data_IF_242087243091
#
_entry.id   IF_242087243091
#
_cell.length_a   1.000
_cell.length_b   1.000
_cell.length_c   1.000
_cell.angle_alpha   90.00
_cell.angle_beta   90.00
_cell.angle_gamma   90.00
#
_symmetry.space_group_name_H-M   'P 1'
#
loop_
_entity.id
_entity.type
_entity.pdbx_description
1 polymer ?
#
# COMPACT_ATOMS: atom_id res chain seq x y z
N UNK A 1 18.42 36.04 47.54
CA UNK A 1 18.07 34.95 48.11
C UNK A 1 17.80 33.81 47.12
N UNK A 2 19.25 32.45 47.15
CA UNK A 2 18.94 31.24 46.11
C UNK A 2 19.09 31.20 45.16
N UNK A 3 19.93 30.58 44.67
CA UNK A 3 20.55 30.03 43.15
C UNK A 3 19.65 28.97 42.56
N UNK A 4 19.79 28.66 41.27
CA UNK A 4 18.14 28.10 40.28
C UNK A 4 18.24 26.73 40.16
N UNK A 5 17.37 26.16 39.77
CA UNK A 5 16.66 25.10 38.81
C UNK A 5 15.80 25.06 37.94
N UNK A 6 15.62 24.43 36.57
CA UNK A 6 15.35 24.11 35.64
C UNK A 6 15.70 24.98 34.45
N UNK A 7 16.68 24.85 34.01
CA UNK A 7 17.00 25.33 32.90
C UNK A 7 18.06 24.47 31.93
N UNK A 8 17.54 22.96 31.93
CA UNK A 8 18.70 21.36 31.53
C UNK A 8 17.44 20.65 31.04
N UNK A 9 15.85 21.30 30.31
CA UNK A 9 15.40 20.09 29.70
C UNK A 9 15.27 20.08 28.32
N UNK A 10 15.80 20.96 27.90
CA UNK A 10 14.93 21.47 26.11
C UNK A 10 16.50 21.04 25.17
N UNK A 11 17.54 20.38 25.45
CA UNK A 11 18.69 19.53 24.83
C UNK A 11 18.69 18.37 24.99
N UNK A 12 17.88 17.52 25.58
CA UNK A 12 17.80 16.02 25.81
C UNK A 12 16.83 15.13 24.86
N UNK A 13 16.65 15.55 24.02
CA UNK A 13 15.13 15.16 23.25
C UNK A 13 15.54 14.44 21.94
N UNK A 14 16.98 14.97 21.73
CA UNK A 14 17.25 14.44 19.87
C UNK A 14 18.22 13.31 20.29
N UNK A 15 18.42 12.36 21.46
CA UNK A 15 19.16 11.03 21.64
C UNK A 15 18.64 10.18 21.79
N UNK A 16 18.19 9.09 21.44
CA UNK A 16 17.39 8.14 21.31
C UNK A 16 15.94 7.82 20.96
N UNK A 17 15.72 7.78 19.44
CA UNK A 17 14.79 6.89 18.86
C UNK A 17 16.48 6.31 18.36
N UNK A 18 17.19 4.92 19.22
CA UNK A 18 17.28 4.40 18.85
C UNK A 18 16.49 3.22 17.87
N UNK A 19 15.70 2.97 17.20
CA UNK A 19 15.05 2.26 16.64
C UNK A 19 16.65 1.22 17.02
N UNK A 20 16.10 0.14 18.00
CA UNK A 20 17.09 -1.01 17.97
C UNK A 20 16.60 -1.87 16.89
N UNK A 21 17.65 -1.42 16.03
CA UNK A 21 18.41 -2.65 15.01
C UNK A 21 18.23 -4.21 16.09
N UNK A 22 17.47 -4.55 16.30
CA UNK A 22 17.41 -6.04 16.87
C UNK A 22 17.87 -6.60 15.86
N UNK A 23 19.61 -7.06 15.47
CA UNK A 23 19.78 -8.07 14.86
C UNK A 23 19.29 -9.11 15.56
N UNK A 24 18.27 -9.51 14.89
CA UNK A 24 17.51 -11.15 15.78
C UNK A 24 18.37 -12.20 15.74
N UNK A 25 19.08 -12.51 16.84
CA UNK A 25 20.20 -13.49 17.44
C UNK A 25 18.67 -14.74 16.90
N UNK A 26 19.52 -16.08 16.50
CA UNK A 26 19.09 -17.31 16.24
C UNK A 26 18.09 -17.01 17.86
N UNK A 27 17.26 -18.47 17.00
CA UNK A 27 16.15 -19.23 18.42
C UNK A 27 17.32 -18.93 19.58
N UNK A 28 16.77 -18.32 20.90
CA UNK A 28 17.26 -18.55 22.19
C UNK A 28 17.59 -19.77 22.76
N UNK A 29 18.93 -19.98 23.46
CA UNK A 29 19.11 -21.37 24.10
C UNK A 29 18.51 -21.24 25.65
N UNK A 30 18.40 -22.38 25.87
CA UNK A 30 18.41 -22.36 27.27
C UNK A 30 19.19 -22.32 28.24
N UNK A 31 19.31 -22.45 29.72
CA UNK A 31 19.91 -21.75 30.98
C UNK A 31 21.00 -23.45 30.61
N UNK A 32 20.45 -24.59 30.36
CA UNK A 32 21.62 -25.31 29.91
C UNK A 32 22.54 -25.81 28.58
N UNK A 33 22.30 -24.43 27.63
CA UNK A 33 22.38 -24.24 26.45
C UNK A 33 22.14 -25.07 25.22
N UNK A 34 21.03 -26.25 25.64
CA UNK A 34 20.14 -26.26 24.57
C UNK A 34 19.32 -25.62 23.67
N UNK A 35 18.94 -25.85 22.61
CA UNK A 35 18.61 -24.74 21.55
C UNK A 35 17.02 -24.58 22.27
N UNK A 36 15.74 -23.78 22.22
CA UNK A 36 14.31 -23.96 22.76
C UNK A 36 13.71 -24.31 21.61
N UNK A 37 14.66 -25.11 20.33
CA UNK A 37 13.75 -25.48 19.16
C UNK A 37 13.74 -27.01 19.54
N UNK A 38 15.01 -27.66 19.80
CA UNK A 38 14.82 -29.09 20.47
C UNK A 38 14.00 -30.03 21.42
N UNK A 39 13.41 -28.50 22.14
CA UNK A 39 12.28 -29.09 23.33
C UNK A 39 10.96 -28.43 22.74
N UNK A 40 10.30 -29.92 22.55
CA UNK A 40 8.77 -29.54 22.08
C UNK A 40 7.78 -29.91 23.42
N UNK A 41 6.97 -29.23 23.40
CA UNK A 41 6.10 -29.17 24.15
C UNK A 41 4.77 -29.71 24.02
N UNK A 42 3.29 -29.63 24.96
CA UNK A 42 2.54 -30.89 24.48
C UNK A 42 2.23 -30.45 22.91
N UNK A 43 1.77 -29.36 22.33
CA UNK A 43 1.37 -28.77 21.20
C UNK A 43 2.19 -29.31 19.84
N UNK A 44 3.73 -29.86 20.25
CA UNK A 44 4.47 -30.86 19.46
C UNK A 44 5.27 -29.65 18.68
N UNK A 45 4.83 -27.91 19.46
CA UNK A 45 5.85 -27.02 18.63
C UNK A 45 7.19 -26.61 19.73
N UNK A 46 8.14 -26.00 19.44
CA UNK A 46 8.91 -25.90 20.35
C UNK A 46 8.40 -24.84 21.57
N UNK A 47 9.20 -24.76 22.53
CA UNK A 47 9.08 -23.96 23.63
C UNK A 47 8.67 -22.57 23.56
N UNK A 48 9.56 -21.86 22.75
CA UNK A 48 9.74 -20.41 22.08
C UNK A 48 8.27 -20.19 22.09
N UNK A 49 7.31 -21.06 21.09
CA UNK A 49 5.82 -20.86 20.63
C UNK A 49 5.03 -20.47 21.68
N UNK A 50 5.81 -21.22 23.49
CA UNK A 50 5.08 -20.73 24.66
C UNK A 50 3.14 -21.39 24.81
N UNK A 51 3.21 -22.98 24.15
CA UNK A 51 2.70 -23.40 24.02
C UNK A 51 1.06 -22.83 23.34
N UNK A 52 1.50 -21.71 22.47
CA UNK A 52 0.35 -21.32 22.42
C UNK A 52 -0.33 -21.92 20.60
N UNK A 53 0.94 -22.54 20.13
CA UNK A 53 0.84 -22.61 18.21
C UNK A 53 0.14 -24.51 18.53
N UNK A 54 0.10 -25.17 17.20
CA UNK A 54 0.24 -26.56 17.03
C UNK A 54 1.04 -26.97 16.11
N UNK A 55 1.95 -27.70 16.47
CA UNK A 55 3.04 -27.88 15.19
C UNK A 55 2.74 -29.54 14.60
N UNK A 56 2.68 -30.38 13.47
CA UNK A 56 2.63 -31.48 13.14
C UNK A 56 1.99 -31.98 11.89
N UNK A 57 1.54 -33.12 11.61
CA UNK A 57 1.27 -33.29 10.37
C UNK A 57 -0.35 -33.57 10.45
N UNK A 58 -0.26 -32.52 9.40
CA UNK A 58 -1.84 -32.67 9.26
C UNK A 58 -2.18 -32.30 7.68
N UNK A 59 -3.79 -32.00 7.13
CA UNK A 59 -4.02 -32.25 5.91
C UNK A 59 -4.31 -30.57 6.18
N UNK A 60 -3.28 -29.87 4.95
CA UNK A 60 -3.66 -28.56 4.06
C UNK A 60 -4.95 -28.39 3.28
N UNK A 61 -6.38 -28.14 3.17
CA UNK A 61 -7.10 -28.13 2.20
C UNK A 61 -6.85 -26.93 1.40
N UNK A 62 -6.89 -27.62 -0.49
CA UNK A 62 -6.05 -26.51 -1.25
C UNK A 62 -5.36 -26.27 -1.59
N UNK A 63 -4.03 -27.71 -1.94
CA UNK A 63 -2.66 -27.74 -2.89
C UNK A 63 -2.97 -27.99 -3.92
N UNK A 64 -2.90 -27.36 -5.13
CA UNK A 64 -3.03 -27.67 -6.22
C UNK A 64 -2.42 -28.44 -6.84
N UNK A 65 -0.93 -29.03 -6.27
CA UNK A 65 0.07 -29.68 -6.65
C UNK A 65 -0.07 -31.46 -6.17
N UNK A 66 -0.81 -31.48 -4.79
CA UNK A 66 -0.89 -32.74 -4.21
C UNK A 66 -2.21 -33.09 -4.28
N UNK A 67 -2.06 -34.95 -4.22
CA UNK A 67 -3.28 -35.15 -4.03
C UNK A 67 -3.94 -35.35 -2.80
N UNK A 68 -5.02 -35.31 -2.69
CA UNK A 68 -6.16 -35.08 -0.93
C UNK A 68 -5.70 -35.97 0.14
N UNK A 69 -4.81 -36.42 -0.14
CA UNK A 69 -4.50 -37.46 1.23
C UNK A 69 -2.77 -36.94 1.47
N UNK A 70 -1.76 -36.49 1.03
CA UNK A 70 -0.64 -36.04 1.59
C UNK A 70 -0.70 -35.14 2.57
N UNK A 71 -0.08 -35.72 4.46
CA UNK A 71 -0.07 -34.79 5.42
C UNK A 71 0.96 -34.16 5.21
N UNK A 72 0.42 -32.74 5.47
CA UNK A 72 2.02 -31.62 5.66
C UNK A 72 2.10 -31.41 7.00
N UNK A 73 3.85 -31.15 7.35
CA UNK A 73 4.10 -30.52 8.49
C UNK A 73 3.48 -29.33 8.58
N UNK A 74 2.52 -28.94 9.66
CA UNK A 74 1.65 -27.49 9.30
C UNK A 74 1.82 -26.95 10.86
N UNK A 75 3.04 -25.94 10.88
CA UNK A 75 2.97 -24.76 12.21
C UNK A 75 1.71 -23.64 12.00
N UNK A 76 0.69 -23.89 12.92
CA UNK A 76 -0.97 -23.11 13.18
C UNK A 76 -0.68 -22.03 14.19
N UNK A 77 -0.08 -20.64 14.43
CA UNK A 77 -0.33 -20.07 15.54
C UNK A 77 -1.38 -19.06 15.14
N UNK A 78 -2.73 -19.38 14.58
CA UNK A 78 -3.79 -18.64 14.33
C UNK A 78 -4.36 -18.09 15.98
N UNK A 79 -4.53 -16.37 15.91
CA UNK A 79 -5.65 -16.20 16.84
C UNK A 79 -4.96 -16.05 18.01
N UNK A 80 -2.98 -16.51 18.24
CA UNK A 80 -2.66 -16.22 19.35
C UNK A 80 -1.97 -15.73 20.13
N UNK A 81 -2.50 -14.37 19.62
CA UNK A 81 -2.24 -12.86 20.60
C UNK A 81 -0.54 -13.08 20.54
N UNK A 82 0.05 -13.06 19.95
CA UNK A 82 1.22 -12.66 19.39
C UNK A 82 1.38 -11.24 18.97
N UNK A 83 2.43 -10.63 19.71
CA UNK A 83 3.00 -8.95 19.83
C UNK A 83 3.96 -8.85 18.60
N UNK A 84 4.90 -9.51 18.34
CA UNK A 84 6.23 -9.57 17.37
C UNK A 84 6.74 -10.56 16.96
N UNK A 85 7.33 -11.23 16.05
CA UNK A 85 7.36 -12.15 15.11
C UNK A 85 8.54 -13.17 15.52
N UNK A 86 9.21 -12.56 16.83
CA UNK A 86 11.03 -13.34 17.25
C UNK A 86 10.51 -14.66 16.89
N UNK A 87 10.05 -15.39 17.54
CA UNK A 87 9.66 -16.63 18.02
C UNK A 87 9.48 -17.91 16.73
N UNK A 88 9.37 -16.90 15.43
CA UNK A 88 9.57 -17.40 14.38
C UNK A 88 10.96 -17.97 13.83
N UNK A 89 11.95 -17.23 14.13
CA UNK A 89 13.58 -17.88 14.39
C UNK A 89 13.34 -19.07 15.07
N UNK A 90 12.96 -19.49 15.65
CA UNK A 90 12.63 -20.95 15.98
C UNK A 90 11.73 -22.03 15.20
N UNK A 91 11.21 -21.66 14.20
CA UNK A 91 10.26 -22.48 13.55
C UNK A 91 10.87 -23.83 13.06
N UNK A 92 10.71 -25.06 13.28
CA UNK A 92 10.37 -26.55 12.94
C UNK A 92 10.91 -26.57 11.38
N UNK A 93 12.38 -27.10 11.35
CA UNK A 93 12.84 -27.35 9.86
C UNK A 93 12.19 -28.32 9.15
N UNK A 94 11.44 -29.29 9.31
CA UNK A 94 10.33 -29.56 8.73
C UNK A 94 9.39 -28.96 8.23
N UNK A 95 8.71 -27.80 8.99
CA UNK A 95 7.77 -26.84 8.45
C UNK A 95 8.08 -26.67 6.71
N UNK A 96 6.54 -27.33 6.55
CA UNK A 96 5.60 -27.19 4.86
C UNK A 96 4.96 -26.06 5.10
N UNK A 97 3.91 -26.13 5.81
CA UNK A 97 2.75 -24.60 5.55
C UNK A 97 3.20 -24.10 7.74
N UNK A 98 3.46 -22.30 7.30
CA UNK A 98 3.47 -22.06 7.95
C UNK A 98 1.74 -21.44 8.51
N UNK A 99 0.73 -21.53 9.33
CA UNK A 99 0.16 -20.93 8.92
C UNK A 99 -0.12 -19.77 10.73
N UNK A 100 0.19 -18.51 10.62
CA UNK A 100 0.67 -17.12 11.69
C UNK A 100 -0.25 -16.28 11.18
N UNK A 101 -1.67 -16.10 11.37
CA UNK A 101 -2.89 -15.59 10.96
C UNK A 101 -3.59 -14.83 12.12
N UNK A 102 -3.76 -13.37 12.17
CA UNK A 102 -4.66 -12.76 13.30
C UNK A 102 -4.03 -12.76 14.02
N UNK A 103 -2.74 -12.20 14.49
CA UNK A 103 -2.37 -11.83 15.68
C UNK A 103 -1.89 -9.96 15.38
N UNK A 104 -0.63 -9.69 16.15
CA UNK A 104 -0.36 -8.25 15.95
C UNK A 104 0.49 -7.61 16.24
N UNK A 105 1.17 -7.90 14.99
CA UNK A 105 3.27 -8.28 15.02
C UNK A 105 3.82 -6.55 14.76
N UNK A 106 2.83 -5.81 14.23
CA UNK A 106 3.43 -4.75 13.80
C UNK A 106 4.38 -4.82 12.44
N UNK A 107 5.72 -4.20 12.66
CA UNK A 107 7.10 -3.80 11.56
C UNK A 107 7.40 -5.91 11.85
N UNK A 108 7.93 -5.94 10.41
CA UNK A 108 8.73 -7.35 10.37
C UNK A 108 10.12 -6.92 10.41
N UNK A 109 10.58 -7.73 11.66
CA UNK A 109 11.80 -7.67 11.82
C UNK A 109 12.85 -8.01 10.49
N UNK A 110 14.23 -7.81 10.32
CA UNK A 110 15.33 -8.60 9.35
C UNK A 110 15.02 -10.15 9.34
N UNK A 111 15.10 -10.61 8.67
CA UNK A 111 15.40 -12.19 8.77
C UNK A 111 14.33 -13.11 10.07
N UNK A 112 13.45 -12.63 9.37
CA UNK A 112 11.95 -13.41 9.87
C UNK A 112 12.19 -14.51 10.72
N UNK A 113 12.57 -15.55 10.16
CA UNK A 113 13.03 -16.98 10.03
C UNK A 113 14.18 -17.15 11.04
N UNK A 114 15.39 -16.12 11.37
CA UNK A 114 16.83 -16.56 11.96
C UNK A 114 18.30 -16.55 10.06
N UNK A 115 18.70 -16.41 10.72
CA UNK A 115 19.76 -16.72 9.88
C UNK A 115 20.69 -17.86 9.63
N UNK A 116 20.28 -19.12 10.18
CA UNK A 116 21.64 -19.98 10.50
C UNK A 116 20.56 -20.97 9.52
N UNK A 117 19.06 -20.92 9.13
CA UNK A 117 18.27 -22.61 8.78
C UNK A 117 18.14 -21.77 7.55
N UNK A 118 17.60 -22.74 6.77
CA UNK A 118 17.43 -22.78 5.32
C UNK A 118 16.37 -23.97 5.37
N UNK A 119 14.87 -23.08 4.99
CA UNK A 119 13.65 -23.87 4.92
C UNK A 119 13.31 -24.11 3.61
N UNK A 120 13.64 -25.10 3.68
CA UNK A 120 13.82 -25.64 1.58
C UNK A 120 12.79 -26.79 1.59
N UNK A 121 12.05 -27.12 2.66
CA UNK A 121 10.41 -27.93 2.48
C UNK A 121 9.30 -26.81 2.77
N UNK A 122 9.52 -25.25 3.04
CA UNK A 122 8.68 -24.35 3.66
C UNK A 122 8.20 -24.59 2.27
N UNK A 123 6.67 -24.22 1.14
CA UNK A 123 5.96 -24.52 0.52
C UNK A 123 5.08 -22.88 0.59
N UNK A 124 4.35 -22.51 1.83
CA UNK A 124 3.08 -22.28 2.35
C UNK A 124 3.70 -21.01 3.40
N UNK A 125 3.53 -19.85 3.23
CA UNK A 125 3.32 -18.54 4.36
C UNK A 125 2.36 -18.27 4.09
N UNK A 126 1.38 -17.90 5.11
CA UNK A 126 0.61 -17.34 5.26
C UNK A 126 0.45 -16.00 6.66
N UNK A 127 0.68 -14.97 6.66
CA UNK A 127 1.03 -13.39 7.51
C UNK A 127 -0.24 -13.09 7.39
N UNK A 128 -1.56 -13.17 6.84
CA UNK A 128 -2.75 -12.44 6.79
C UNK A 128 -2.99 -11.96 8.11
N UNK A 129 -4.09 -10.62 8.42
CA UNK A 129 -4.28 -10.49 9.65
C UNK A 129 -3.86 -10.55 10.53
N UNK A 130 -2.30 -9.63 10.37
CA UNK A 130 -1.12 -9.40 11.35
C UNK A 130 -0.93 -8.20 11.84
N UNK A 131 -1.93 -7.07 11.20
CA UNK A 131 -1.00 -5.42 11.44
C UNK A 131 0.04 -5.26 11.01
N UNK A 132 0.78 -6.03 9.77
CA UNK A 132 1.76 -5.54 9.65
C UNK A 132 1.79 -3.89 8.70
N UNK A 133 2.65 -3.23 9.54
CA UNK A 133 3.11 -2.09 8.72
C UNK A 133 4.29 -1.92 8.08
N UNK A 134 5.02 -2.36 7.93
CA UNK A 134 6.35 -2.25 7.83
C UNK A 134 7.11 -3.69 7.36
N UNK A 135 7.20 -3.76 5.95
CA UNK A 135 8.51 -5.29 5.65
C UNK A 135 9.73 -4.96 5.58
N UNK A 136 11.16 -5.07 6.03
CA UNK A 136 12.31 -4.74 5.82
C UNK A 136 12.52 -5.21 4.39
N UNK A 137 13.91 -4.75 3.74
CA UNK A 137 14.08 -5.40 2.72
C UNK A 137 14.94 -6.71 3.04
N UNK A 138 14.52 -7.53 2.69
CA UNK A 138 15.35 -8.82 2.84
C UNK A 138 14.64 -9.67 4.43
N UNK A 139 13.91 -9.10 4.51
CA UNK A 139 12.46 -9.87 5.80
C UNK A 139 12.66 -11.31 5.67
N UNK A 140 12.37 -11.60 4.55
CA UNK A 140 12.22 -13.25 4.22
C UNK A 140 13.64 -13.84 3.37
N UNK A 141 15.00 -14.00 4.04
CA UNK A 141 16.03 -14.58 4.13
C UNK A 141 15.51 -16.22 3.45
N UNK A 142 15.93 -16.85 2.86
CA UNK A 142 16.31 -18.41 2.95
C UNK A 142 14.82 -19.11 2.98
N UNK A 143 14.03 -18.21 1.82
CA UNK A 143 13.34 -19.07 1.54
C UNK A 143 12.36 -19.24 0.27
N UNK A 144 13.55 -19.63 -0.51
CA UNK A 144 13.44 -20.20 -1.91
C UNK A 144 12.47 -20.81 -2.53
N UNK A 145 12.00 -21.59 -1.69
CA UNK A 145 11.07 -22.63 -2.08
C UNK A 145 9.62 -22.45 -1.60
N UNK A 146 9.14 -20.94 -1.04
CA UNK A 146 7.96 -20.79 -0.73
C UNK A 146 7.13 -20.33 -2.21
N UNK A 147 6.31 -21.46 -2.60
CA UNK A 147 5.15 -21.15 -3.58
C UNK A 147 3.87 -19.93 -3.19
N UNK A 148 3.29 -19.72 -2.09
CA UNK A 148 2.32 -18.95 -1.95
C UNK A 148 2.83 -18.33 -0.67
N UNK A 149 2.65 -16.93 -0.49
CA UNK A 149 2.71 -15.63 0.66
C UNK A 149 1.41 -15.41 0.38
N UNK A 150 0.76 -15.10 1.36
CA UNK A 150 -0.46 -14.67 1.64
C UNK A 150 0.04 -13.38 2.92
N UNK A 151 -0.56 -11.93 2.59
CA UNK A 151 -0.47 -10.83 3.50
C UNK A 151 -1.63 -10.13 3.72
N UNK A 152 -2.60 -11.15 3.21
CA UNK A 152 -3.84 -10.22 3.09
C UNK A 152 -4.19 -9.25 4.62
N UNK A 153 -5.02 -9.00 4.11
CA UNK A 153 -5.23 -8.00 5.15
C UNK A 153 -4.24 -7.70 6.42
N UNK A 154 -3.28 -6.74 6.04
CA UNK A 154 -2.68 -5.99 6.33
C UNK A 154 -2.38 -4.57 6.70
N UNK A 155 -1.65 -3.58 7.21
CA UNK A 155 -1.77 -2.50 6.84
C UNK A 155 -0.17 -1.62 6.23
N UNK A 156 0.40 -2.45 5.18
CA UNK A 156 1.56 -2.44 4.74
C UNK A 156 2.13 -0.84 4.16
N UNK A 157 2.71 0.06 4.85
CA UNK A 157 3.48 1.30 3.98
C UNK A 157 4.46 0.70 2.78
N UNK A 158 4.16 1.64 2.65
CA UNK A 158 5.28 1.21 0.97
C UNK A 158 5.76 2.88 0.64
N UNK A 159 6.88 3.43 1.22
CA UNK A 159 7.18 4.53 1.05
C UNK A 159 8.28 4.36 -0.28
N UNK A 160 8.42 5.60 -0.96
CA UNK A 160 9.39 5.74 -2.32
C UNK A 160 10.85 5.83 -1.87
N UNK A 161 11.07 6.45 -0.53
CA UNK A 161 12.20 6.76 -0.26
C UNK A 161 12.99 5.48 0.68
N UNK A 162 11.84 4.69 0.94
CA UNK A 162 12.61 2.92 1.52
C UNK A 162 12.97 1.94 0.59
N UNK A 163 12.28 1.94 -0.46
CA UNK A 163 12.36 0.93 -1.61
C UNK A 163 12.43 -0.11 -1.34
N UNK A 164 12.05 -0.99 -0.37
CA UNK A 164 12.26 -2.00 -0.16
C UNK A 164 12.34 -3.43 -0.80
N UNK A 165 13.37 -4.40 -0.84
CA UNK A 165 13.77 -5.76 -1.58
C UNK A 165 12.94 -6.65 -0.39
N UNK A 166 10.93 -6.29 -0.48
CA UNK A 166 10.05 -6.80 0.39
C UNK A 166 10.10 -8.51 -0.06
N UNK A 167 10.42 -8.80 -1.39
CA UNK A 167 9.80 -10.15 -2.00
C UNK A 167 11.18 -10.96 -2.57
N UNK A 168 12.34 -9.89 -2.23
CA UNK A 168 13.27 -10.52 -2.21
C UNK A 168 13.71 -12.12 -1.13
N UNK A 169 14.48 -12.87 -2.50
CA UNK A 169 14.25 -14.77 -1.55
C UNK A 169 13.20 -15.23 -1.98
N UNK A 170 12.19 -15.14 -2.62
CA UNK A 170 11.04 -16.10 -2.92
C UNK A 170 11.47 -16.59 -4.68
N UNK A 171 12.24 -17.14 -4.89
CA UNK A 171 12.87 -17.58 -6.32
C UNK A 171 11.87 -18.40 -6.91
N UNK A 172 10.78 -18.95 -5.64
CA UNK A 172 9.66 -20.13 -6.53
C UNK A 172 8.55 -19.51 -6.03
N UNK A 173 8.11 -18.33 -6.04
CA UNK A 173 7.12 -17.89 -5.99
C UNK A 173 6.06 -18.21 -6.87
N UNK A 174 4.76 -18.50 -6.96
CA UNK A 174 3.76 -18.37 -8.13
C UNK A 174 2.63 -17.95 -7.55
N UNK A 175 2.58 -17.70 -6.02
CA UNK A 175 0.77 -16.89 -6.02
C UNK A 175 1.25 -15.83 -4.60
N UNK A 176 0.89 -14.78 -4.87
CA UNK A 176 0.93 -13.53 -3.88
C UNK A 176 -0.22 -12.88 -3.82
N UNK A 177 -0.60 -13.06 -2.67
CA UNK A 177 -2.13 -12.89 -1.55
C UNK A 177 -1.56 -11.06 -1.24
N UNK A 178 -2.18 -10.23 -1.92
CA UNK A 178 -1.76 -8.58 -1.12
C UNK A 178 -3.25 -7.94 -1.32
N UNK A 179 -4.42 -8.92 -1.27
CA UNK A 179 -6.42 -8.40 -0.70
C UNK A 179 -5.88 -7.58 0.60
N UNK A 180 -6.72 -6.25 0.52
CA UNK A 180 -6.11 -5.37 1.04
C UNK A 180 -4.91 -5.29 2.29
N UNK A 181 -3.91 -5.13 1.83
CA UNK A 181 -2.67 -5.07 1.93
C UNK A 181 -2.14 -3.90 2.70
N UNK A 182 -2.22 -2.97 1.87
CA UNK A 182 -1.31 -1.57 1.91
C UNK A 182 -2.62 -0.67 2.70
N UNK A 183 -1.52 0.57 3.41
CA UNK A 183 -2.15 1.29 3.97
C UNK A 183 -2.84 2.11 3.04
N UNK A 184 -4.11 2.61 3.69
CA UNK A 184 -4.91 3.85 3.10
C UNK A 184 -4.54 5.26 3.53
N UNK A 185 -3.62 5.48 4.26
CA UNK A 185 -3.12 6.77 4.54
C UNK A 185 -2.38 7.33 3.09
N UNK A 186 -1.93 6.40 2.43
CA UNK A 186 -1.17 6.91 1.25
C UNK A 186 -2.11 6.62 0.19
N UNK A 187 -1.89 7.77 -1.42
CA UNK A 187 -2.73 7.38 -2.20
C UNK A 187 -2.28 5.79 -3.26
N UNK A 188 -3.03 5.32 -3.81
CA UNK A 188 -2.96 3.87 -4.58
C UNK A 188 -1.61 4.15 -5.65
N UNK A 189 -1.57 5.00 -6.17
CA UNK A 189 -0.85 5.66 -7.55
C UNK A 189 0.97 5.60 -6.59
N UNK A 190 1.12 6.27 -5.76
CA UNK A 190 2.48 6.37 -4.67
C UNK A 190 3.07 4.76 -4.67
N UNK A 191 2.44 4.15 -4.02
CA UNK A 191 2.71 2.61 -3.57
C UNK A 191 2.87 1.78 -4.64
N UNK A 192 1.96 1.88 -5.74
CA UNK A 192 2.43 1.39 -6.87
C UNK A 192 3.37 1.51 -7.87
N UNK A 193 3.84 2.61 -7.73
CA UNK A 193 5.17 2.91 -8.59
C UNK A 193 6.47 2.30 -7.57
N UNK A 194 6.16 2.32 -6.32
CA UNK A 194 7.22 1.42 -5.50
C UNK A 194 7.43 0.17 -5.49
N UNK A 195 6.15 -0.69 -5.90
CA UNK A 195 5.65 -2.00 -6.32
C UNK A 195 6.49 -2.09 -7.72
N UNK A 196 5.92 -1.65 -8.96
CA UNK A 196 6.97 -2.05 -9.67
C UNK A 196 8.09 -1.56 -9.46
N UNK A 197 9.05 -0.74 -9.04
CA UNK A 197 10.59 -1.53 -8.32
C UNK A 197 10.34 -2.37 -7.49
N UNK A 198 9.33 -2.56 -6.68
CA UNK A 198 9.97 -4.03 -5.82
C UNK A 198 9.80 -5.60 -6.50
N UNK A 199 9.08 -5.53 -7.63
CA UNK A 199 8.39 -6.25 -8.32
C UNK A 199 9.23 -6.64 -9.29
N UNK A 200 10.66 -5.67 -9.92
CA UNK A 200 11.54 -5.78 -10.42
C UNK A 200 13.10 -6.21 -10.02
N UNK A 201 13.20 -5.58 -8.99
CA UNK A 201 14.17 -5.95 -7.71
C UNK A 201 13.75 -7.34 -6.84
N UNK A 202 12.53 -8.04 -7.02
CA UNK A 202 12.42 -9.27 -6.24
C UNK A 202 12.82 -10.24 -7.51
N UNK A 203 12.46 -10.40 -8.84
CA UNK A 203 13.00 -10.80 -9.66
C UNK A 203 11.99 -12.18 -10.04
N UNK A 204 10.22 -11.92 -9.67
CA UNK A 204 9.64 -12.68 -9.65
C UNK A 204 8.97 -13.17 -10.57
N UNK A 205 9.57 -13.96 -11.25
CA UNK A 205 9.48 -14.44 -12.70
C UNK A 205 8.70 -16.22 -12.73
N UNK A 206 8.49 -16.45 -11.94
CA UNK A 206 7.52 -17.47 -11.95
C UNK A 206 5.77 -17.30 -11.38
N UNK A 207 5.67 -16.28 -10.85
CA UNK A 207 4.71 -15.95 -10.31
C UNK A 207 3.39 -15.72 -11.28
N UNK A 208 2.38 -16.46 -10.66
CA UNK A 208 1.31 -16.82 -11.99
C UNK A 208 0.03 -16.39 -11.49
N UNK A 209 0.10 -15.93 -9.99
CA UNK A 209 -1.25 -15.36 -9.49
C UNK A 209 -0.95 -14.46 -8.96
N UNK A 210 -1.84 -13.36 -8.69
CA UNK A 210 -1.44 -11.76 -8.08
C UNK A 210 -2.41 -11.53 -7.71
N UNK A 211 -2.81 -11.28 -6.44
CA UNK A 211 -4.20 -10.71 -5.95
C UNK A 211 -4.02 -9.46 -5.27
N UNK A 212 -4.66 -8.38 -5.81
CA UNK A 212 -4.77 -7.48 -5.20
C UNK A 212 -5.97 -6.38 -5.20
N UNK A 213 -6.46 -7.39 -4.91
CA UNK A 213 -7.91 -6.68 -4.34
C UNK A 213 -8.30 -6.04 -3.34
N UNK A 214 -9.22 -5.05 -2.98
CA UNK A 214 -9.31 -4.05 -1.94
C UNK A 214 -8.56 -3.27 -1.40
N UNK A 215 -7.93 -2.68 -2.27
CA UNK A 215 -6.49 -1.68 -2.23
C UNK A 215 -7.01 -0.39 -2.56
N UNK A 216 -8.12 0.33 -2.66
CA UNK A 216 -8.64 1.34 -3.15
C UNK A 216 -7.79 1.77 -4.19
N UNK A 217 -7.59 0.74 -5.30
CA UNK A 217 -6.78 1.45 -6.45
C UNK A 217 -7.59 2.16 -7.13
N UNK A 218 -7.46 3.33 -7.75
CA UNK A 218 -8.11 4.46 -8.45
C UNK A 218 -7.54 4.63 -9.88
N UNK A 219 -6.43 4.28 -10.74
CA UNK A 219 -5.68 3.90 -11.74
C UNK A 219 -4.51 3.44 -11.44
N UNK A 220 -4.32 1.96 -12.66
CA UNK A 220 -2.89 2.14 -12.43
C UNK A 220 -1.84 2.22 -13.43
N UNK A 221 -2.06 2.91 -14.66
CA UNK A 221 -1.64 4.23 -15.27
C UNK A 221 -1.40 3.52 -16.76
N UNK A 222 -1.71 3.82 -17.61
CA UNK A 222 -1.74 3.47 -18.60
C UNK A 222 -0.83 2.72 -19.48
N UNK A 223 0.60 3.74 -18.96
CA UNK A 223 1.86 3.09 -19.35
C UNK A 223 2.76 2.48 -18.15
N UNK A 224 1.75 2.09 -16.97
CA UNK A 224 2.70 1.77 -16.08
C UNK A 224 3.26 0.54 -16.38
N UNK A 225 4.45 -0.11 -16.34
CA UNK A 225 4.85 -1.42 -16.43
C UNK A 225 5.20 -2.34 -15.35
N UNK A 226 3.98 -1.97 -14.10
CA UNK A 226 3.87 -2.87 -12.78
C UNK A 226 4.23 -3.94 -13.10
N UNK A 227 2.89 -5.01 -14.02
CA UNK A 227 2.98 -6.14 -14.21
C UNK A 227 4.02 -6.48 -15.16
N UNK A 228 4.47 -6.02 -16.23
CA UNK A 228 5.25 -6.40 -17.19
C UNK A 228 6.58 -7.30 -16.38
N UNK A 229 6.99 -6.46 -15.26
CA UNK A 229 8.10 -7.35 -14.31
C UNK A 229 7.75 -8.43 -14.13
N UNK A 230 6.35 -9.57 -13.69
CA UNK A 230 6.00 -10.69 -13.69
C UNK A 230 5.78 -11.16 -15.06
N UNK A 231 6.42 -11.77 -15.71
CA UNK A 231 6.45 -12.60 -17.56
C UNK A 231 5.50 -13.58 -17.36
N UNK A 232 5.76 -14.47 -16.21
CA UNK A 232 4.94 -16.01 -15.79
C UNK A 232 3.66 -15.46 -15.45
N UNK A 233 2.35 -14.47 -15.28
CA UNK A 233 1.91 -13.83 -14.61
C UNK A 233 0.46 -14.58 -15.46
N UNK A 234 -0.71 -15.27 -14.90
CA UNK A 234 -1.48 -15.57 -15.61
C UNK A 234 -2.86 -15.51 -15.12
N UNK A 235 -3.12 -15.38 -13.64
CA UNK A 235 -4.00 -14.40 -13.26
C UNK A 235 -3.94 -13.42 -12.52
N UNK A 236 -4.54 -12.18 -13.03
CA UNK A 236 -4.48 -11.10 -12.31
C UNK A 236 -5.85 -10.23 -11.59
N UNK A 237 -6.03 -10.35 -9.87
CA UNK A 237 -7.38 -10.28 -9.72
C UNK A 237 -7.17 -8.64 -8.91
N UNK A 238 -7.77 -8.11 -9.47
CA UNK A 238 -8.43 -6.80 -9.34
C UNK A 238 -9.27 -5.53 -8.89
N UNK A 239 -10.07 -6.87 -8.22
CA UNK A 239 -11.42 -6.70 -7.67
C UNK A 239 -11.74 -6.12 -6.57
N UNK A 240 -13.19 -5.21 -6.20
CA UNK A 240 -12.83 -4.82 -5.11
C UNK A 240 -12.33 -3.44 -5.00
N UNK A 241 -12.04 -2.63 -5.98
CA UNK A 241 -10.83 -1.80 -6.31
C UNK A 241 -12.00 -0.43 -6.91
N UNK A 242 -11.35 0.91 -7.49
CA UNK A 242 -11.96 1.49 -7.95
C UNK A 242 -11.68 2.15 -9.12
N UNK A 243 -11.02 0.87 -9.95
CA UNK A 243 -10.57 1.34 -11.48
C UNK A 243 -11.59 1.77 -12.09
N UNK A 244 -11.86 3.23 -13.13
CA UNK A 244 -12.47 3.43 -13.61
C UNK A 244 -12.39 3.20 -15.08
N UNK A 245 -11.28 2.22 -15.50
CA UNK A 245 -10.89 1.93 -16.63
C UNK A 245 -10.17 0.78 -16.86
N UNK A 246 -9.84 0.35 -17.98
CA UNK A 246 -8.43 -1.17 -17.77
C UNK A 246 -7.19 -0.22 -18.68
N UNK A 247 -6.73 0.13 -17.62
CA UNK A 247 -5.35 1.25 -17.91
C UNK A 247 -4.40 0.51 -17.68
N UNK A 248 -3.85 -0.44 -18.19
CA UNK A 248 -2.62 -1.33 -18.05
C UNK A 248 -2.34 -1.58 -18.92
N UNK A 249 -1.34 -2.40 -19.50
CA UNK A 249 -0.09 -3.23 -20.96
C UNK A 249 -0.66 -4.46 -20.30
N UNK A 250 -0.84 -4.96 -21.64
CA UNK A 250 -1.02 -6.45 -21.59
C UNK A 250 -0.13 -6.99 -22.55
N UNK A 251 0.13 -6.46 -23.57
CA UNK A 251 1.55 -6.67 -24.52
C UNK A 251 2.78 -7.55 -23.72
N UNK A 252 3.20 -7.42 -22.44
CA UNK A 252 4.19 -7.99 -21.76
C UNK A 252 4.36 -8.66 -20.91
N UNK A 253 2.76 -9.56 -20.73
CA UNK A 253 2.27 -10.35 -20.08
C UNK A 253 1.55 -11.49 -21.26
N UNK A 254 2.50 -11.92 -22.04
CA UNK A 254 1.77 -12.98 -22.79
C UNK A 254 1.05 -14.36 -22.02
N UNK A 255 1.69 -14.97 -21.16
CA UNK A 255 0.75 -15.91 -20.29
C UNK A 255 -0.38 -15.46 -19.93
N UNK A 256 -1.06 -13.80 -19.73
CA UNK A 256 -2.30 -13.80 -19.06
C UNK A 256 -3.40 -14.52 -19.54
N UNK A 257 -4.17 -14.91 -18.87
CA UNK A 257 -5.72 -16.11 -19.31
C UNK A 257 -6.72 -15.16 -18.32
N UNK A 258 -6.52 -14.57 -17.32
CA UNK A 258 -7.59 -14.38 -16.48
C UNK A 258 -7.40 -12.52 -16.11
N UNK A 259 -8.14 -11.50 -16.30
CA UNK A 259 -8.54 -10.62 -15.33
C UNK A 259 -9.51 -10.40 -14.45
N UNK A 260 -9.58 -9.89 -13.66
CA UNK A 260 -10.96 -10.22 -12.38
C UNK A 260 -10.92 -8.20 -12.16
N UNK A 261 -11.69 -7.51 -12.84
CA UNK A 261 -12.12 -5.98 -12.46
C UNK A 261 -13.53 -6.19 -11.72
N UNK A 262 -14.16 -7.23 -11.61
CA UNK A 262 -15.52 -7.13 -10.89
C UNK A 262 -15.11 -5.87 -9.45
N UNK A 263 -16.48 -5.14 -9.43
CA UNK A 263 -16.93 -4.33 -7.95
C UNK A 263 -15.78 -3.63 -7.92
N UNK A 264 -15.34 -2.81 -9.21
CA UNK A 264 -14.71 -1.48 -9.80
C UNK A 264 -15.89 -0.29 -10.13
N UNK A 265 -15.23 0.73 -10.53
CA UNK A 265 -16.00 2.12 -10.52
C UNK A 265 -15.86 2.25 -12.29
N UNK A 266 -15.91 1.12 -13.05
CA UNK A 266 -15.99 1.08 -14.51
C UNK A 266 -17.10 1.15 -15.25
N UNK A 267 -17.27 2.97 -15.89
CA UNK A 267 -19.03 3.14 -15.91
C UNK A 267 -19.12 2.54 -17.54
N UNK A 268 -17.77 2.58 -18.10
CA UNK A 268 -17.87 1.74 -19.40
C UNK A 268 -16.07 1.36 -19.99
N UNK A 269 -15.68 0.74 -20.59
CA UNK A 269 -14.63 0.32 -21.16
C UNK A 269 -14.47 1.66 -21.99
N UNK A 270 -13.15 2.30 -22.07
CA UNK A 270 -12.66 3.19 -23.33
C UNK A 270 -12.53 2.49 -24.35
N UNK A 271 -12.69 2.76 -25.16
CA UNK A 271 -12.13 2.17 -26.98
C UNK A 271 -10.44 2.46 -27.08
N UNK A 272 -9.87 2.67 -26.00
CA UNK A 272 -8.33 2.23 -25.66
C UNK A 272 -8.10 1.32 -25.28
N UNK A 273 -9.13 0.72 -24.34
CA UNK A 273 -9.07 -0.53 -23.27
C UNK A 273 -9.52 -1.54 -24.44
N UNK A 274 -10.65 -1.26 -24.73
CA UNK A 274 -11.49 -2.09 -25.84
C UNK A 274 -10.36 -2.44 -26.76
N UNK A 275 -9.24 -1.72 -27.66
CA UNK A 275 -8.23 -2.15 -28.37
C UNK A 275 -7.59 -2.61 -27.90
N UNK A 276 -6.76 -2.70 -26.77
CA UNK A 276 -5.88 -3.10 -26.23
C UNK A 276 -6.64 -4.85 -25.77
N UNK A 277 -7.46 -4.80 -25.49
CA UNK A 277 -7.71 -6.12 -24.85
C UNK A 277 -8.17 -6.79 -26.47
N UNK A 278 -8.69 -6.31 -27.68
CA UNK A 278 -8.93 -6.62 -28.97
C UNK A 278 -7.69 -7.84 -29.42
N UNK A 279 -7.00 -6.57 -29.37
CA UNK A 279 -5.38 -7.10 -29.70
C UNK A 279 -4.80 -8.08 -29.33
N UNK A 280 -4.48 -8.16 -27.57
CA UNK A 280 -3.98 -8.94 -26.95
C UNK A 280 -5.24 -10.61 -26.72
N UNK A 281 -6.31 -10.57 -27.10
CA UNK A 281 -6.64 -11.58 -27.47
C UNK A 281 -6.83 -12.46 -28.42
N UNK A 282 -6.34 -11.89 -29.42
CA UNK A 282 -5.59 -12.46 -30.75
C UNK A 282 -4.83 -13.82 -30.56
N UNK A 283 -4.11 -13.22 -29.44
CA UNK A 283 -2.60 -14.06 -29.07
C UNK A 283 -3.15 -14.93 -27.98
N UNK A 284 -3.91 -14.65 -27.34
CA UNK A 284 -4.21 -15.88 -25.92
C UNK A 284 -5.75 -15.84 -25.81
N UNK A 285 -5.95 -16.98 -24.95
CA UNK A 285 -7.87 -17.25 -24.92
C UNK A 285 -7.66 -16.35 -23.83
N UNK A 286 -8.37 -15.19 -23.74
CA UNK A 286 -8.16 -14.32 -22.79
C UNK A 286 -9.64 -13.92 -22.10
N UNK A 287 -9.89 -14.19 -20.55
CA UNK A 287 -11.07 -14.03 -20.02
C UNK A 287 -10.67 -12.35 -18.68
N UNK A 288 -12.28 -11.65 -19.43
CA UNK A 288 -12.26 -10.55 -18.51
C UNK A 288 -13.56 -10.77 -17.73
N UNK A 289 -13.44 -10.46 -15.97
CA UNK A 289 -14.95 -10.30 -15.41
C UNK A 289 -14.65 -8.59 -15.10
N UNK A 290 -16.07 -8.54 -15.08
CA UNK A 290 -16.68 -6.80 -15.47
C UNK A 290 -17.56 -6.97 -14.41
N UNK A 291 -18.32 -8.09 -13.51
CA UNK A 291 -19.48 -7.95 -12.94
C UNK A 291 -19.95 -7.11 -11.76
N UNK A 292 -20.83 -6.58 -11.33
CA UNK A 292 -20.60 -5.33 -10.19
C UNK A 292 -20.09 -4.08 -10.52
N UNK A 293 -19.88 -3.73 -11.33
CA UNK A 293 -19.39 -2.62 -12.05
C UNK A 293 -20.69 -1.55 -12.34
N UNK A 294 -20.18 -0.62 -12.08
CA UNK A 294 -21.54 0.92 -12.31
C UNK A 294 -21.73 1.31 -13.54
N UNK A 295 -22.30 0.09 -14.68
CA UNK A 295 -22.43 0.99 -16.06
C UNK A 295 -23.09 2.00 -15.88
N UNK A 296 -22.60 3.42 -16.54
CA UNK A 296 -23.30 4.38 -17.36
C UNK A 296 -24.16 4.20 -18.68
N UNK A 297 -25.48 4.03 -18.55
CA UNK A 297 -25.99 3.89 -19.87
C UNK A 297 -26.59 5.24 -20.76
N UNK A 298 -25.87 5.79 -21.06
CA UNK A 298 -26.01 7.03 -21.54
C UNK A 298 -25.69 6.76 -23.10
N UNK A 299 -25.37 8.04 -23.81
CA UNK A 299 -25.18 7.86 -25.45
C UNK A 299 -23.65 6.94 -25.55
N UNK A 300 -22.57 7.62 -24.43
CA UNK A 300 -21.21 7.40 -24.73
C UNK A 300 -20.86 5.71 -24.54
N UNK A 301 -21.55 5.26 -23.69
CA UNK A 301 -21.30 3.81 -23.61
C UNK A 301 -21.66 2.92 -25.09
N UNK A 302 -22.43 3.48 -25.84
CA UNK A 302 -22.57 2.65 -26.76
C UNK A 302 -21.69 1.45 -28.21
N UNK A 303 -20.02 2.53 -27.79
CA UNK A 303 -18.82 1.52 -28.11
C UNK A 303 -18.95 0.34 -27.62
N UNK A 304 -18.65 0.65 -25.87
CA UNK A 304 -18.63 -0.89 -25.15
C UNK A 304 -19.79 -1.70 -25.35
N UNK A 305 -20.74 -1.41 -25.76
CA UNK A 305 -22.34 -2.03 -25.93
C UNK A 305 -22.05 -3.37 -27.48
N UNK A 306 -21.27 -2.13 -28.39
CA UNK A 306 -21.73 -2.66 -29.69
C UNK A 306 -20.54 -3.70 -29.70
N UNK A 307 -19.38 -3.58 -28.87
CA UNK A 307 -18.29 -4.17 -28.85
C UNK A 307 -18.82 -5.70 -28.14
N UNK A 308 -18.87 -5.35 -27.19
CA UNK A 308 -19.48 -6.82 -25.99
C UNK A 308 -20.73 -7.26 -26.82
N UNK A 309 -21.35 -7.14 -27.59
CA UNK A 309 -22.30 -8.04 -28.50
C UNK A 309 -21.65 -8.81 -29.70
N UNK A 310 -20.95 -8.08 -30.28
CA UNK A 310 -19.76 -8.78 -31.11
C UNK A 310 -18.50 -9.45 -31.13
N UNK A 311 -17.50 -9.07 -29.82
CA UNK A 311 -16.24 -9.51 -29.52
C UNK A 311 -16.57 -10.91 -29.32
N UNK A 312 -15.01 -11.56 -29.38
CA UNK A 312 -14.86 -13.09 -29.65
C UNK A 312 -14.34 -13.20 -28.18
N UNK A 313 -13.86 -11.74 -27.86
CA UNK A 313 -13.15 -11.97 -26.06
C UNK A 313 -14.01 -12.35 -25.21
N UNK A 314 -13.42 -13.79 -24.11
CA UNK A 314 -14.81 -14.05 -23.41
C UNK A 314 -14.97 -13.35 -21.99
N UNK A 315 -16.07 -12.36 -21.93
CA UNK A 315 -16.24 -11.63 -20.93
C UNK A 315 -17.12 -12.35 -19.86
N UNK A 316 -16.58 -13.25 -18.93
CA UNK A 316 -17.58 -14.09 -17.72
C UNK A 316 -18.51 -13.30 -17.54
N UNK A 317 -19.64 -14.28 -17.35
CA UNK A 317 -21.29 -13.77 -16.71
C UNK A 317 -21.48 -12.89 -17.60
N UNK A 318 -20.82 -11.91 -18.30
CA UNK A 318 -21.58 -10.81 -19.43
C UNK A 318 -23.34 -10.70 -19.32
N UNK A 319 -23.61 -11.62 -19.26
CA UNK A 319 -25.32 -11.55 -19.35
C UNK A 319 -25.62 -11.08 -17.94
N UNK A 320 -25.22 -10.79 -16.95
CA UNK A 320 -25.05 -10.42 -15.65
C UNK A 320 -25.16 -8.16 -15.90
N UNK A 321 -23.84 -8.25 -16.98
CA UNK A 321 -23.23 -6.70 -17.06
C UNK A 321 -25.00 -5.92 -17.29
N UNK A 322 -25.30 -4.85 -15.92
CA UNK A 322 -26.17 -4.32 -15.73
C UNK A 322 -26.09 -2.51 -16.00
N UNK A 323 -27.36 -2.11 -16.12
CA UNK A 323 -26.96 -0.27 -16.60
C UNK A 323 -27.29 -0.08 -14.68
N UNK A 324 -26.34 0.52 -13.97
CA UNK A 324 -26.78 1.03 -12.72
C UNK A 324 -27.36 2.27 -13.07
N UNK A 325 -26.75 3.20 -13.87
CA UNK A 325 -27.27 4.29 -13.73
C UNK A 325 -27.75 5.03 -15.59
N UNK A 326 -28.13 5.81 -15.57
CA UNK A 326 -28.68 6.22 -16.96
C UNK A 326 -29.14 7.39 -17.25
N UNK A 327 -29.64 8.07 -18.36
CA UNK A 327 -30.48 9.37 -18.06
C UNK A 327 -31.97 9.17 -18.15
N UNK A 328 -32.66 7.64 -18.74
CA UNK A 328 -33.88 7.30 -18.10
C UNK A 328 -33.88 6.37 -17.06
N UNK A 329 -34.42 6.61 -15.89
CA UNK A 329 -34.54 5.63 -14.68
C UNK A 329 -35.39 4.13 -15.47
N UNK A 330 -35.92 4.33 -16.97
CA UNK A 330 -35.94 2.74 -17.16
C UNK A 330 -35.11 2.27 -18.01
N UNK A 331 -33.40 2.36 -17.74
CA UNK A 331 -32.50 1.63 -18.23
C UNK A 331 -32.04 1.00 -17.15
N UNK A 332 -31.84 1.66 -16.02
CA UNK A 332 -31.33 1.04 -15.01
C UNK A 332 -32.12 -0.58 -14.19
N UNK A 333 -30.79 -1.44 -14.17
CA UNK A 333 -31.42 -2.73 -14.26
C UNK A 333 -30.98 -3.58 -15.75
N UNK A 334 -31.49 -2.52 -17.00
CA UNK A 334 -31.38 -3.01 -17.96
C UNK A 334 -30.04 -3.92 -18.26
N UNK A 335 -30.09 -5.42 -18.65
CA UNK A 335 -28.54 -5.93 -19.19
C UNK A 335 -28.29 -5.03 -20.79
N UNK A 336 -26.48 -5.15 -20.69
CA UNK A 336 -25.90 -4.51 -21.99
C UNK A 336 -26.17 -4.61 -23.63
N UNK A 337 -26.09 -5.63 -23.23
CA UNK A 337 -26.30 -6.66 -24.74
C UNK A 337 -27.58 -6.66 -25.04
N UNK A 338 -28.70 -6.24 -24.27
CA UNK A 338 -30.24 -6.13 -24.48
C UNK A 338 -30.14 -4.63 -24.97
N UNK A 339 -29.38 -3.10 -24.92
CA UNK A 339 -29.49 -1.93 -25.01
C UNK A 339 -29.16 -1.75 -26.83
N UNK A 340 -30.07 -1.01 -27.39
CA UNK A 340 -29.98 -0.07 -28.58
C UNK A 340 -30.50 1.01 -28.85
N UNK A 341 -28.90 1.49 -29.79
CA UNK A 341 -28.43 2.82 -29.85
C UNK A 341 -29.39 4.20 -29.71
N UNK A 342 -30.60 4.27 -30.03
CA UNK A 342 -31.82 4.53 -30.18
C UNK A 342 -32.33 4.99 -28.74
N UNK A 343 -32.03 3.89 -28.11
CA UNK A 343 -32.83 3.95 -26.22
C UNK A 343 -31.45 5.18 -25.21
N UNK A 344 -30.40 5.44 -25.76
CA UNK A 344 -29.12 6.03 -25.39
C UNK A 344 -29.51 7.30 -25.45
N UNK A 345 -29.68 8.19 -24.32
CA UNK A 345 -29.49 9.72 -24.89
C UNK A 345 -27.94 10.29 -23.87
N UNK A 346 -27.37 11.43 -25.02
CA UNK A 346 -26.29 12.60 -23.83
C UNK A 346 -26.66 13.06 -23.46
N UNK A 347 -26.10 13.21 -21.97
CA UNK A 347 -26.08 14.35 -21.27
C UNK A 347 -26.25 15.95 -21.87
N UNK A 348 -27.14 16.24 -21.84
CA UNK A 348 -26.84 17.62 -22.54
C UNK A 348 -25.92 18.56 -21.40
N UNK A 349 -24.95 19.07 -22.10
CA UNK A 349 -24.22 20.12 -21.61
C UNK A 349 -24.51 20.94 -20.57
N UNK A 350 -24.05 21.08 -19.70
CA UNK A 350 -24.88 21.94 -18.99
C UNK A 350 -24.48 23.35 -19.57
N UNK A 351 -25.61 23.83 -19.50
CA UNK A 351 -25.77 25.50 -20.67
C UNK A 351 -25.06 26.06 -19.01
N UNK A 352 -24.10 26.73 -19.11
CA UNK A 352 -23.50 27.84 -18.44
C UNK A 352 -24.96 28.29 -17.40
N UNK A 353 -25.48 27.47 -16.37
CA UNK A 353 -26.04 28.10 -15.55
C UNK A 353 -24.85 28.96 -14.80
N UNK A 354 -25.33 30.71 -15.01
CA UNK A 354 -24.32 31.42 -14.04
C UNK A 354 -24.79 30.89 -12.56
N UNK A 355 -23.58 30.48 -11.93
CA UNK A 355 -24.08 30.37 -10.41
C UNK A 355 -24.69 31.66 -10.21
N UNK A 356 -26.02 31.74 -9.93
CA UNK A 356 -26.46 33.09 -8.95
C UNK A 356 -26.22 32.58 -7.42
N UNK A 357 -25.04 32.99 -7.34
CA UNK A 357 -24.17 32.58 -5.70
C UNK A 357 -24.97 33.81 -5.04
N UNK A 358 -26.02 32.59 -4.57
CA UNK A 358 -26.51 32.81 -3.16
C UNK A 358 -25.94 32.98 -2.12
N UNK A 359 -25.65 34.41 -1.57
CA UNK A 359 -24.93 34.97 -0.43
C UNK A 359 -23.58 36.04 -0.86
N UNK A 360 -23.91 36.39 -1.67
CA UNK A 360 -23.53 38.01 -1.79
C UNK A 360 -23.22 38.85 -0.75
N UNK A 361 -24.26 38.31 0.40
CA UNK A 361 -24.46 39.14 1.43
C UNK A 361 -23.17 38.97 3.11
N UNK A 362 -22.70 37.66 2.71
CA UNK A 362 -22.55 36.96 3.93
C UNK A 362 -20.66 37.50 3.23
N UNK A 363 -20.23 37.20 2.37
CA UNK A 363 -19.01 37.57 1.93
C UNK A 363 -18.84 38.76 1.95
N UNK A 364 -19.69 39.63 1.80
CA UNK A 364 -19.38 41.40 2.10
C UNK A 364 -19.11 41.87 3.53
N UNK A 365 -20.16 40.59 4.52
CA UNK A 365 -20.05 41.28 6.02
C UNK A 365 -18.98 40.60 6.67
N UNK A 366 -18.69 39.09 6.21
CA UNK A 366 -17.16 38.91 6.58
C UNK A 366 -15.85 39.71 6.18
N UNK A 367 -15.90 40.73 5.47
CA UNK A 367 -14.79 41.54 4.27
C UNK A 367 -14.65 42.45 5.17
N UNK A 368 -15.94 43.49 5.63
CA UNK A 368 -15.98 43.92 6.59
C UNK A 368 -15.80 44.34 7.80
N UNK A 369 -16.06 43.04 8.17
CA UNK A 369 -15.59 42.65 9.63
C UNK A 369 -14.19 42.80 10.02
N UNK A 370 -13.39 41.76 9.32
CA UNK A 370 -12.15 41.42 9.20
C UNK A 370 -11.28 43.15 8.36
N UNK A 371 -12.05 44.43 8.16
CA UNK A 371 -11.42 45.40 7.89
C UNK A 371 -11.54 46.44 9.02
N UNK A 372 -12.65 46.35 9.86
CA UNK A 372 -13.09 46.81 10.91
C UNK A 372 -12.11 45.86 12.00
N UNK A 373 -11.74 44.71 12.02
CA UNK A 373 -10.74 44.55 13.23
C UNK A 373 -9.54 44.86 13.07
N UNK A 374 -8.83 45.03 11.93
CA UNK A 374 -7.53 44.99 11.17
C UNK A 374 -7.11 46.76 11.75
N UNK A 375 -8.29 47.70 11.18
CA UNK A 375 -8.05 49.00 12.06
C UNK A 375 -8.02 48.85 13.31
N UNK A 376 -9.18 48.29 13.99
CA UNK A 376 -8.53 48.36 15.88
C UNK A 376 -7.81 47.70 16.06
N UNK A 377 -7.01 47.30 15.75
CA UNK A 377 -5.99 46.68 15.86
C UNK A 377 -4.22 47.28 15.32
N UNK A 378 -4.66 48.50 14.63
CA UNK A 378 -3.85 49.10 14.30
C UNK A 378 -3.45 50.17 14.75
N UNK A 379 -5.11 50.72 15.53
CA UNK A 379 -5.29 52.10 16.38
C UNK A 379 -4.91 51.36 18.02
N UNK A 380 -4.60 50.61 18.49
CA UNK A 380 -4.49 49.59 19.89
C UNK A 380 -2.48 49.89 19.47
N UNK A 381 -2.04 49.29 18.30
CA UNK A 381 -0.83 49.48 18.12
C UNK A 381 -0.24 51.16 18.27
N UNK A 382 -1.21 52.08 17.16
CA UNK A 382 -1.07 53.29 17.59
C UNK A 382 -0.81 53.43 19.39
N UNK A 383 -2.04 53.13 20.15
CA UNK A 383 -2.41 54.08 21.29
C UNK A 383 -1.27 53.44 22.29
N UNK A 384 -1.06 52.63 22.25
CA UNK A 384 0.08 51.77 22.79
C UNK A 384 1.75 52.06 22.33
N UNK A 385 1.86 52.58 20.86
CA UNK A 385 3.18 53.03 20.48
C UNK A 385 4.07 53.03 21.30
N UNK A 386 3.81 54.06 22.79
CA UNK A 386 4.95 54.52 23.55
C UNK A 386 5.24 53.17 24.48
N UNK A 387 4.07 52.60 24.58
CA UNK A 387 4.63 51.32 25.75
C UNK A 387 4.96 49.91 25.06
N UNK A 388 4.50 49.96 23.80
CA UNK A 388 5.39 49.03 22.91
C UNK A 388 7.28 49.86 22.98
N UNK A 389 7.02 50.57 22.45
CA UNK A 389 8.35 51.33 22.25
C UNK A 389 9.25 51.08 23.35
N UNK A 390 8.60 51.40 24.13
CA UNK A 390 9.61 51.41 25.97
C UNK A 390 9.93 49.79 25.91
N UNK A 391 9.14 48.54 25.65
CA UNK A 391 9.49 47.32 25.61
C UNK A 391 9.90 46.72 24.88
N UNK A 392 10.37 47.40 23.73
CA UNK A 392 11.16 46.81 22.21
C UNK A 392 11.94 47.30 22.33
N UNK A 393 12.56 48.62 22.64
CA UNK A 393 13.60 49.07 22.41
C UNK A 393 15.09 48.40 23.15
N UNK A 394 14.64 48.44 24.62
CA UNK A 394 15.51 47.17 25.03
C UNK A 394 15.98 46.09 24.22
N UNK A 395 15.23 45.23 23.75
CA UNK A 395 15.70 44.50 22.87
C UNK A 395 16.23 44.58 21.53
N UNK A 396 15.83 45.63 20.32
CA UNK A 396 15.73 46.34 19.60
C UNK A 396 18.01 46.69 20.31
N UNK A 397 17.81 47.62 21.04
CA UNK A 397 19.37 47.46 21.63
C UNK A 397 19.96 46.19 22.06
N UNK A 398 19.84 45.47 22.20
CA UNK A 398 20.35 44.16 22.88
C UNK A 398 20.90 43.76 21.26
N UNK A 399 19.95 43.36 20.50
CA UNK A 399 20.33 42.85 19.20
C UNK A 399 21.48 43.40 18.21
N UNK A 400 21.07 44.90 18.00
CA UNK A 400 21.99 46.02 17.47
C UNK A 400 23.17 46.15 18.27
N UNK A 401 23.62 46.15 19.54
CA UNK A 401 24.72 45.58 19.90
C UNK A 401 25.64 44.20 19.83
N UNK A 402 24.89 43.43 19.43
CA UNK A 402 25.31 41.97 19.23
C UNK A 402 25.94 41.91 17.93
N UNK A 403 25.17 42.88 16.99
CA UNK A 403 25.60 42.72 15.62
C UNK A 403 27.02 43.49 15.69
N UNK A 404 26.78 44.96 16.21
CA UNK A 404 27.83 45.82 16.23
C UNK A 404 29.52 45.01 16.79
N UNK A 405 29.76 44.55 17.71
CA UNK A 405 30.50 43.70 18.08
C UNK A 405 31.25 42.57 17.55
N UNK A 406 30.23 41.94 16.30
CA UNK A 406 30.85 40.50 15.37
C UNK A 406 31.21 41.59 14.36
N UNK A 407 31.06 42.96 13.96
CA UNK A 407 31.66 43.67 12.79
C UNK A 407 33.35 44.48 12.77
N UNK A 408 33.69 44.61 13.88
CA UNK A 408 34.84 45.23 14.27
C UNK A 408 36.06 44.62 14.56
N UNK A 409 35.96 42.91 14.42
CA UNK A 409 36.92 41.91 14.67
C UNK A 409 37.79 41.59 13.33
N UNK A 410 37.70 42.29 11.90
CA UNK A 410 37.90 41.87 10.48
C UNK A 410 38.46 42.24 9.57
N UNK A 411 38.93 44.02 9.96
CA UNK A 411 39.11 44.64 9.19
C UNK A 411 40.28 45.66 10.05
N UNK A 412 41.46 45.13 10.34
CA UNK A 412 43.20 46.24 10.12
C UNK A 412 44.45 45.20 9.96
N UNK A 413 44.59 44.89 9.28
CA UNK A 413 46.20 44.65 9.45
C UNK A 413 46.70 44.99 7.86
N UNK A 414 47.44 45.98 7.72
CA UNK A 414 48.06 46.93 6.61
C UNK A 414 49.24 45.65 6.31
N UNK A 415 49.31 45.72 4.96
CA UNK A 415 50.24 44.70 4.38
C UNK A 415 51.88 45.81 4.26
N UNK A 416 52.60 45.40 4.62
CA UNK A 416 54.30 45.91 4.43
C UNK A 416 54.86 45.65 3.32
N UNK A 417 55.79 46.12 2.20
CA UNK A 417 56.04 46.16 1.16
C UNK A 417 57.44 47.11 1.44
N UNK A 418 58.70 46.38 0.86
CA UNK A 418 60.16 46.74 1.04
C UNK A 418 60.93 46.76 1.60
N UNK A 419 61.80 46.38 1.73
CA UNK A 419 63.29 46.75 0.95
C UNK A 419 64.36 45.27 0.78
#
# INVERSE_FOLDING_TARGET
>A
MAWPYVGLLCVLICLQSTQASTDVTDCPKTLDGKSTQEITDNTGCPIAFDGKCKCGLSRYPNSPHLPDAKKRYIVNCTNTGFTNASMLTCLPIETEVLIFTGNRIGPLPKNVLGNTKDYDDLEIMDLSNNGITFIPGKAFHKVFNVRTLILNHNDIEISERERPRVFYGFESLENLHLTNAFTESVNSSFYLLSLEDIFFESDLRLLVKLHLEQNEIYTIGRNASIFCQLPSLNHLYLGDNRLSDMDFRLDCMPGLTYVDLQRNNINRLSSEAISTIEQFSRQSNFTIELRKNPFICDCYIWSFVSWLKSTKVVLRDSDDYKCAEGISDTLIGKTLKNLDKNQLQCPTRPVHIEEKSSSTSAVATLSFILAFVTAILLAIVYYQRMKIRNHVMPYYEYVTRKIGYSGLASEEAPKVVAV
#
